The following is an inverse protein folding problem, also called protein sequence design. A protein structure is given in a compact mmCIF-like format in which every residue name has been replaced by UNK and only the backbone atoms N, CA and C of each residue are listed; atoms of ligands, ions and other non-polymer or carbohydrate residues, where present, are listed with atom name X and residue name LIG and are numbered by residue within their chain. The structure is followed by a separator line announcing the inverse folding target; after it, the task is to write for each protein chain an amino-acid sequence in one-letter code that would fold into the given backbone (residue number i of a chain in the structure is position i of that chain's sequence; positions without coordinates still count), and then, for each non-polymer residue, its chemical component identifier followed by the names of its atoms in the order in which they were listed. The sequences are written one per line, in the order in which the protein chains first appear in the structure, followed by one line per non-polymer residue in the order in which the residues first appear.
data_IF_045247318970
#
_entry.id   IF_045247318970
#
_cell.length_a   1.000
_cell.length_b   1.000
_cell.length_c   1.000
_cell.angle_alpha   90.00
_cell.angle_beta   90.00
_cell.angle_gamma   90.00
#
_symmetry.space_group_name_H-M   'P 1'
#
loop_
_entity.id
_entity.type
_entity.pdbx_description
1 polymer ?
#
# COMPACT_ATOMS: atom_id res chain seq x y z
N UNK A 1 -5.39 7.51 -17.33
CA UNK A 1 -4.59 7.58 -15.79
C UNK A 1 -5.64 7.77 -14.45
N UNK A 2 -5.54 7.68 -13.29
CA UNK A 2 -5.80 7.99 -12.53
C UNK A 2 -4.67 8.66 -11.24
N UNK A 3 -5.10 9.45 -10.86
CA UNK A 3 -4.35 9.76 -9.46
C UNK A 3 -4.98 10.56 -8.12
N UNK A 4 -4.11 10.24 -7.25
CA UNK A 4 -4.67 10.10 -5.67
C UNK A 4 -4.29 12.08 -5.51
N UNK A 5 -4.70 12.67 -4.66
CA UNK A 5 -4.46 13.71 -4.38
C UNK A 5 -4.54 13.50 -2.82
N UNK A 6 -2.86 13.85 -1.99
CA UNK A 6 -2.50 13.41 -0.97
C UNK A 6 -2.40 14.51 0.12
N UNK A 7 -3.01 14.81 1.31
CA UNK A 7 -2.41 16.08 2.01
C UNK A 7 -1.67 14.88 3.18
N UNK A 8 -0.29 15.54 3.28
CA UNK A 8 0.14 14.76 4.40
C UNK A 8 0.74 15.30 5.32
N UNK A 9 1.74 14.90 6.07
CA UNK A 9 2.23 15.87 7.66
C UNK A 9 2.98 17.11 7.80
N UNK A 10 2.10 18.12 7.86
CA UNK A 10 2.61 19.45 7.62
C UNK A 10 1.83 20.06 6.58
N UNK A 11 0.85 19.72 5.91
CA UNK A 11 0.52 20.28 4.86
C UNK A 11 0.83 20.17 3.81
N UNK A 12 1.73 19.51 3.55
CA UNK A 12 2.38 19.07 1.74
C UNK A 12 1.23 18.24 1.18
N UNK A 13 1.02 18.41 0.30
CA UNK A 13 0.26 18.18 -0.81
C UNK A 13 1.35 17.31 -1.79
N UNK A 14 0.51 16.31 -2.46
CA UNK A 14 1.42 14.99 -3.24
C UNK A 14 0.52 14.67 -4.37
N UNK A 15 0.46 14.23 -5.20
CA UNK A 15 -0.36 13.12 -5.69
C UNK A 15 0.72 12.06 -6.32
N UNK A 16 -0.25 11.19 -5.86
CA UNK A 16 0.10 9.35 -6.29
C UNK A 16 -0.39 8.89 -7.57
N UNK A 17 -0.10 8.24 -7.98
CA UNK A 17 -0.71 7.61 -9.22
C UNK A 17 -1.17 6.05 -8.42
N UNK A 18 -2.33 5.89 -9.18
CA UNK A 18 -3.46 4.77 -9.37
C UNK A 18 -3.12 3.74 -10.50
N UNK A 19 -3.14 2.46 -10.19
CA UNK A 19 -2.75 1.74 -11.68
C UNK A 19 -4.82 1.45 -11.72
N UNK A 20 -4.57 1.66 -12.86
CA UNK A 20 -6.51 1.70 -13.57
C UNK A 20 -7.29 0.58 -13.00
N UNK A 21 -6.01 -0.61 -13.31
CA UNK A 21 -6.65 -1.71 -12.41
C UNK A 21 -6.98 -1.91 -11.63
N UNK A 22 -6.89 -1.01 -10.65
CA UNK A 22 -7.01 -0.90 -8.90
C UNK A 22 -7.92 -0.40 -8.95
N UNK A 23 -8.52 0.88 -9.54
CA UNK A 23 -9.36 1.47 -9.47
C UNK A 23 -10.95 0.40 -10.00
N UNK A 24 -10.54 -0.07 -11.53
CA UNK A 24 -11.85 -1.22 -11.80
C UNK A 24 -12.31 -1.84 -10.97
N UNK A 25 -10.78 -2.99 -10.12
CA UNK A 25 -11.02 -4.31 -9.93
C UNK A 25 -11.42 -4.32 -9.01
N UNK A 26 -10.71 -3.29 -7.35
CA UNK A 26 -10.83 -2.57 -6.23
C UNK A 26 -11.75 -2.19 -5.70
N UNK A 27 -11.49 -0.61 -6.03
CA UNK A 27 -12.30 0.53 -5.45
C UNK A 27 -13.67 0.41 -6.39
N UNK A 28 -13.86 -0.17 -7.69
CA UNK A 28 -14.87 -0.05 -8.23
C UNK A 28 -15.91 -0.97 -7.10
N UNK A 29 -15.54 -2.60 -7.14
CA UNK A 29 -16.44 -3.48 -6.86
C UNK A 29 -16.53 -2.78 -5.10
N UNK A 30 -15.48 -2.23 -4.70
CA UNK A 30 -15.64 -1.91 -3.32
C UNK A 30 -17.09 -0.92 -3.30
N UNK A 31 -17.12 -0.09 -3.94
CA UNK A 31 -18.09 1.09 -3.64
C UNK A 31 -19.54 0.70 -4.48
N UNK A 32 -19.75 -0.31 -5.56
CA UNK A 32 -20.62 -1.43 -5.51
C UNK A 32 -21.55 -1.87 -4.60
N UNK A 33 -20.37 -2.51 -3.51
CA UNK A 33 -20.79 -2.84 -2.49
C UNK A 33 -21.17 -2.29 -1.42
N UNK A 34 -21.28 -0.88 -1.30
CA UNK A 34 -22.21 0.40 -0.69
C UNK A 34 -23.15 0.50 -1.46
N UNK A 35 -23.44 0.45 -2.30
CA UNK A 35 -24.35 0.63 -3.40
C UNK A 35 -23.99 2.40 -3.91
N UNK A 36 -22.95 2.05 -4.41
CA UNK A 36 -22.35 3.71 -5.37
C UNK A 36 -21.78 3.05 -6.46
N UNK A 37 -21.82 4.26 -7.51
CA UNK A 37 -21.62 4.05 -8.78
C UNK A 37 -20.00 3.71 -8.58
N UNK A 38 -19.39 2.42 -9.72
CA UNK A 38 -17.98 1.89 -9.52
C UNK A 38 -17.05 3.32 -9.85
N UNK A 39 -17.35 4.03 -10.02
CA UNK A 39 -16.40 5.47 -10.45
C UNK A 39 -16.88 6.51 -9.69
N UNK A 40 -16.29 7.41 -8.92
CA UNK A 40 -16.39 8.45 -8.38
C UNK A 40 -17.17 9.90 -9.46
N UNK A 41 -18.45 10.53 -9.14
CA UNK A 41 -18.35 11.41 -9.55
C UNK A 41 -17.79 12.89 -10.00
N UNK A 42 -17.92 13.52 -10.72
CA UNK A 42 -16.86 15.07 -10.32
C UNK A 42 -17.33 15.84 -8.81
N UNK A 43 -18.46 15.78 -8.87
CA UNK A 43 -19.14 16.22 -8.06
C UNK A 43 -19.58 15.55 -6.61
N UNK A 44 -18.92 14.45 -6.41
CA UNK A 44 -19.14 13.50 -5.19
C UNK A 44 -18.55 13.99 -4.16
N UNK A 45 -18.96 13.87 -3.17
CA UNK A 45 -18.28 13.96 -2.02
C UNK A 45 -18.25 12.96 -0.78
N UNK A 46 -18.59 11.91 -1.38
CA UNK A 46 -18.29 10.59 -0.48
C UNK A 46 -16.74 10.18 -0.41
N UNK A 47 -16.21 9.85 1.12
CA UNK A 47 -15.35 9.59 1.15
C UNK A 47 -14.86 8.20 0.76
N UNK A 48 -13.44 8.04 0.43
CA UNK A 48 -12.75 7.14 0.14
C UNK A 48 -13.33 5.72 0.49
N UNK A 49 -13.31 5.80 1.59
CA UNK A 49 -12.86 4.61 2.55
C UNK A 49 -14.24 5.58 3.78
N UNK A 50 -15.46 5.53 3.46
CA UNK A 50 -16.46 5.83 4.59
C UNK A 50 -16.38 4.25 5.73
N UNK A 51 -16.90 5.03 6.90
CA UNK A 51 -17.24 4.58 8.19
C UNK A 51 -18.79 3.64 7.85
N UNK A 52 -18.94 2.86 7.82
CA UNK A 52 -20.41 2.12 7.78
C UNK A 52 -21.04 2.25 8.80
N UNK A 53 -20.84 2.72 10.12
CA UNK A 53 -21.31 3.27 11.26
C UNK A 53 -22.32 4.88 10.68
N UNK A 54 -21.48 5.94 10.38
CA UNK A 54 -21.22 7.41 10.52
C UNK A 54 -21.09 7.61 8.64
N UNK A 55 -20.65 7.07 7.91
CA UNK A 55 -20.62 7.20 6.70
C UNK A 55 -19.64 8.66 6.29
N UNK A 56 -19.01 8.77 7.60
CA UNK A 56 -17.54 10.22 7.61
C UNK A 56 -16.11 9.19 7.50
N UNK A 57 -15.31 10.20 7.08
CA UNK A 57 -14.25 9.41 6.67
C UNK A 57 -13.65 8.62 7.57
N UNK A 58 -12.99 7.19 7.14
CA UNK A 58 -12.24 6.96 8.27
C UNK A 58 -10.80 7.36 9.08
N UNK A 59 -10.89 7.59 10.13
CA UNK A 59 -9.59 8.06 10.74
C UNK A 59 -8.54 6.95 10.85
N UNK A 60 -7.36 7.59 9.93
CA UNK A 60 -6.05 6.80 10.16
C UNK A 60 -5.79 5.37 11.12
N UNK A 61 -5.99 5.42 12.52
CA UNK A 61 -6.39 4.71 13.39
C UNK A 61 -7.15 3.45 12.95
N UNK A 62 -8.57 3.89 12.99
CA UNK A 62 -9.36 2.72 12.01
C UNK A 62 -9.00 1.98 11.43
N UNK A 63 -8.52 2.57 10.26
CA UNK A 63 -7.48 1.98 9.08
C UNK A 63 -6.44 0.81 9.24
N UNK A 64 -5.56 1.56 10.04
CA UNK A 64 -4.43 0.55 10.50
C UNK A 64 -5.02 -0.62 11.71
N UNK A 65 -6.26 -0.76 12.36
CA UNK A 65 -6.65 -1.33 12.87
C UNK A 65 -7.45 -2.62 11.78
N UNK A 66 -7.79 -2.19 11.09
CA UNK A 66 -8.48 -3.00 10.09
C UNK A 66 -7.34 -3.85 9.39
N UNK A 67 -6.14 -3.20 9.12
CA UNK A 67 -4.93 -4.10 8.67
C UNK A 67 -4.35 -4.94 9.66
N UNK A 68 -4.42 -4.41 10.74
CA UNK A 68 -3.73 -5.83 11.37
C UNK A 68 -5.04 -6.81 11.46
N UNK A 69 -6.37 -6.29 12.01
CA UNK A 69 -7.04 -7.70 11.64
C UNK A 69 -7.10 -8.28 10.57
N UNK A 70 -6.88 -7.94 9.45
CA UNK A 70 -6.45 -8.70 8.44
C UNK A 70 -5.46 -9.73 7.83
N UNK A 71 -4.15 -8.90 8.77
CA UNK A 71 -3.11 -9.99 9.16
C UNK A 71 -3.18 -10.94 10.39
N UNK A 72 -3.89 -10.46 11.08
CA UNK A 72 -4.22 -11.73 12.56
C UNK A 72 -5.28 -12.71 11.79
N UNK A 73 -5.91 -12.79 10.55
CA UNK A 73 -6.73 -13.45 10.20
C UNK A 73 -5.68 -14.44 8.81
N UNK A 74 -5.06 -13.95 8.30
CA UNK A 74 -4.24 -14.46 7.85
C UNK A 74 -3.32 -15.69 8.46
N UNK A 75 -2.39 -15.31 9.67
CA UNK A 75 -1.91 -15.57 10.73
C UNK A 75 -2.63 -16.74 11.02
N UNK A 76 -3.78 -16.91 12.05
CA UNK A 76 -4.91 -17.66 12.33
C UNK A 76 -4.72 -18.60 11.09
N UNK A 77 -5.45 -18.37 9.93
CA UNK A 77 -5.81 -19.34 8.84
C UNK A 77 -3.89 -20.12 8.14
N UNK A 78 -3.29 -19.70 8.30
CA UNK A 78 -2.01 -20.12 8.35
C UNK A 78 -1.65 -20.97 9.31
N UNK A 79 -1.87 -20.97 10.77
CA UNK A 79 -1.51 -21.91 11.66
C UNK A 79 -2.51 -22.87 11.49
N UNK A 80 -3.47 -22.57 11.40
CA UNK A 80 -4.72 -23.90 11.57
C UNK A 80 -3.80 -24.76 10.18
N UNK A 81 -3.83 -24.24 8.50
CA UNK A 81 -3.83 -25.03 8.09
C UNK A 81 -2.04 -25.68 8.00
N UNK A 82 -1.32 -25.93 9.28
CA UNK A 82 0.31 -25.87 9.15
C UNK A 82 0.93 -24.97 8.66
N UNK A 83 0.92 -24.02 8.37
CA UNK A 83 2.04 -23.34 7.46
C UNK A 83 3.00 -22.44 8.54
N UNK A 84 2.81 -22.77 9.56
CA UNK A 84 3.39 -22.49 10.87
C UNK A 84 4.88 -21.38 10.37
N UNK A 85 5.78 -21.66 9.53
CA UNK A 85 6.72 -20.53 9.23
C UNK A 85 6.48 -19.75 8.64
N UNK A 86 5.40 -19.48 7.52
CA UNK A 86 4.53 -18.71 6.58
C UNK A 86 3.97 -17.79 7.60
N UNK A 87 3.35 -18.23 9.06
CA UNK A 87 2.23 -17.21 9.67
C UNK A 87 3.81 -16.75 10.62
N UNK A 88 4.97 -17.17 10.56
CA UNK A 88 5.87 -16.37 11.92
C UNK A 88 6.25 -15.19 11.25
N UNK A 89 6.65 -16.01 9.30
CA UNK A 89 7.51 -14.80 8.58
C UNK A 89 6.37 -13.25 8.59
N UNK A 90 5.18 -13.74 8.89
CA UNK A 90 4.36 -12.35 8.41
C UNK A 90 3.82 -12.03 9.89
N UNK A 91 4.23 -12.39 11.47
CA UNK A 91 3.67 -12.10 12.11
C UNK A 91 4.49 -10.89 12.87
N UNK A 92 4.08 -9.93 12.55
CA UNK A 92 4.83 -7.98 12.93
C UNK A 92 4.75 -7.40 11.54
N UNK A 93 3.72 -8.02 10.68
CA UNK A 93 3.33 -7.64 9.24
C UNK A 93 2.19 -6.54 9.57
N UNK A 94 2.90 -4.72 9.16
CA UNK A 94 1.40 -3.61 9.47
C UNK A 94 1.61 -2.78 8.57
N UNK A 95 0.71 -1.32 8.84
CA UNK A 95 0.13 -0.81 7.51
C UNK A 95 1.66 -0.08 6.92
N UNK A 96 2.37 0.11 8.25
CA UNK A 96 4.26 0.26 7.44
C UNK A 96 4.74 -0.47 6.79
N UNK A 97 4.61 -2.28 6.99
CA UNK A 97 5.07 -3.08 5.98
C UNK A 97 4.57 -3.18 4.60
N UNK A 98 2.96 -2.90 4.54
CA UNK A 98 2.78 -3.04 3.54
C UNK A 98 3.14 -1.50 2.02
N UNK A 99 3.40 -0.72 3.03
CA UNK A 99 4.45 0.64 2.19
C UNK A 99 5.58 0.45 2.02
N UNK A 100 6.37 -0.18 2.76
CA UNK A 100 7.81 -0.77 2.50
C UNK A 100 7.44 -1.70 1.45
N UNK A 101 6.98 -3.09 1.20
CA UNK A 101 6.16 -3.73 -0.01
C UNK A 101 5.93 -2.99 -1.13
N UNK A 102 4.80 -2.14 -1.44
CA UNK A 102 4.69 -1.38 -2.04
C UNK A 102 5.57 -0.47 -2.89
N UNK A 103 6.44 0.04 -2.17
CA UNK A 103 7.54 1.17 -2.72
C UNK A 103 8.46 0.25 -3.32
N UNK A 104 8.95 -0.78 -2.29
CA UNK A 104 9.89 -2.10 -3.18
C UNK A 104 9.42 -2.49 -4.88
N UNK A 105 8.31 -3.34 -4.91
CA UNK A 105 7.89 -3.24 -5.99
C UNK A 105 7.62 -2.68 -6.77
N UNK A 106 7.32 -0.53 -7.07
CA UNK A 106 6.99 0.22 -7.70
C UNK A 106 9.14 0.46 -7.87
N UNK A 107 9.85 -0.03 -7.49
CA UNK A 107 11.45 0.25 -7.93
C UNK A 107 11.35 -0.45 -9.46
N UNK A 108 10.97 -1.22 -9.85
CA UNK A 108 10.56 -1.96 -11.20
C UNK A 108 9.91 -1.19 -12.19
N UNK A 109 9.80 -0.08 -11.89
CA UNK A 109 8.35 0.44 -12.66
C UNK A 109 8.74 2.17 -12.54
N UNK A 110 8.95 2.69 -11.51
CA UNK A 110 9.75 4.05 -10.58
C UNK A 110 10.83 4.63 -11.07
N UNK A 111 11.52 5.44 -11.28
CA UNK A 111 12.47 5.54 -10.53
C UNK A 111 12.86 6.34 -9.34
N UNK A 112 14.36 6.48 -8.45
CA UNK A 112 14.10 7.02 -7.59
C UNK A 112 13.25 8.16 -7.49
N UNK A 113 13.06 9.47 -7.91
CA UNK A 113 12.95 10.98 -7.67
C UNK A 113 11.36 10.59 -7.80
N UNK A 114 10.59 9.83 -8.88
CA UNK A 114 9.22 9.54 -9.10
C UNK A 114 8.88 8.88 -7.42
N UNK A 115 9.73 7.82 -7.61
CA UNK A 115 9.52 6.85 -5.89
C UNK A 115 9.34 7.62 -4.45
N UNK A 116 10.46 9.03 -4.20
CA UNK A 116 10.47 9.82 -3.58
C UNK A 116 9.34 10.94 -3.60
N UNK A 117 8.89 11.40 -4.31
CA UNK A 117 7.62 12.15 -4.70
C UNK A 117 6.13 11.47 -4.30
N UNK A 118 6.18 10.27 -4.83
CA UNK A 118 4.99 9.27 -4.27
C UNK A 118 4.87 9.28 -2.48
N UNK A 119 6.10 8.61 -2.30
CA UNK A 119 5.70 8.71 -0.75
C UNK A 119 6.19 9.72 0.12
N UNK A 120 6.32 10.95 -0.59
CA UNK A 120 6.53 12.21 0.41
C UNK A 120 7.59 12.36 0.98
N UNK A 121 8.83 11.82 0.62
CA UNK A 121 10.02 12.14 1.37
C UNK A 121 10.90 13.43 0.82
N UNK A 122 11.10 13.82 1.70
CA UNK A 122 11.94 15.63 1.60
C UNK A 122 12.77 15.18 0.61
N UNK A 123 13.73 14.22 0.47
CA UNK A 123 15.05 13.85 -0.06
C UNK A 123 15.02 12.68 -1.17
N UNK A 124 15.31 12.13 -2.51
CA UNK A 124 15.71 11.22 -2.89
C UNK A 124 16.59 9.96 -2.47
N UNK A 125 17.53 10.88 -1.46
CA UNK A 125 18.29 10.23 -0.41
C UNK A 125 18.06 9.59 0.17
N UNK A 126 16.74 9.85 1.15
CA UNK A 126 16.07 8.74 2.29
C UNK A 126 15.31 7.53 1.22
N UNK A 127 14.70 7.77 -0.02
CA UNK A 127 14.26 6.78 -1.18
C UNK A 127 15.62 5.83 -1.22
N UNK A 128 16.72 6.17 -1.76
CA UNK A 128 17.45 5.30 -1.99
C UNK A 128 18.23 4.47 -0.55
N UNK A 129 18.60 5.46 0.15
CA UNK A 129 18.53 4.55 1.04
C UNK A 129 17.80 3.48 1.82
N UNK A 130 16.88 3.82 2.05
CA UNK A 130 15.55 2.58 2.28
C UNK A 130 15.13 1.83 1.54
N UNK A 131 14.87 1.94 0.61
CA UNK A 131 14.44 1.01 -0.92
C UNK A 131 15.92 0.52 -1.54
N UNK A 132 16.24 1.42 -2.33
CA UNK A 132 16.82 1.32 -3.38
C UNK A 132 18.18 0.35 -2.94
N UNK A 133 18.98 0.82 -1.93
CA UNK A 133 20.37 0.15 -1.40
C UNK A 133 20.20 -1.24 -1.18
N UNK A 134 19.03 -1.35 -0.08
CA UNK A 134 18.94 -2.89 -0.08
C UNK A 134 18.41 -3.81 -1.33
N UNK A 135 17.69 -3.42 -2.20
CA UNK A 135 17.16 -3.95 -3.33
C UNK A 135 18.43 -4.55 -4.14
N UNK A 136 18.86 -3.32 -4.40
CA UNK A 136 20.21 -3.60 -4.96
C UNK A 136 21.07 -4.69 -4.33
N UNK A 137 21.45 -4.59 -3.18
CA UNK A 137 22.38 -5.63 -2.10
C UNK A 137 21.41 -7.23 -2.36
N UNK A 138 20.18 -7.21 -2.71
CA UNK A 138 19.59 -8.59 -2.11
C UNK A 138 19.74 -8.71 -4.22
N UNK A 139 19.59 -8.03 -4.97
CA UNK A 139 19.67 -8.45 -6.43
C UNK A 139 21.08 -9.48 -7.00
N UNK A 140 22.20 -8.17 -6.38
CA UNK A 140 23.82 -8.95 -6.46
C UNK A 140 23.83 -10.29 -5.26
N UNK A 141 23.31 -10.54 -4.18
CA UNK A 141 23.29 -11.83 -3.44
C UNK A 141 22.76 -12.93 -4.01
N UNK A 142 21.62 -12.74 -4.88
CA UNK A 142 20.91 -13.89 -5.54
C UNK A 142 21.08 -14.28 -6.90
N UNK A 143 21.83 -13.26 -7.61
CA UNK A 143 22.82 -13.10 -8.37
C UNK A 143 24.04 -13.86 -8.53
N UNK A 144 24.85 -14.11 -7.71
CA UNK A 144 25.87 -14.57 -7.36
C UNK A 144 25.43 -16.29 -7.05
N UNK A 145 24.86 -16.60 -6.69
CA UNK A 145 23.96 -17.97 -6.36
C UNK A 145 23.05 -18.77 -7.59
N UNK A 146 23.39 -18.28 -8.30
CA UNK A 146 22.66 -18.48 -9.79
C UNK A 146 24.09 -20.02 -9.93
N UNK A 147 23.51 -20.82 -10.61
CA UNK A 147 24.10 -22.02 -10.95
C UNK A 147 24.77 -21.40 -12.84
N UNK A 148 25.39 -21.54 -13.29
CA UNK A 148 25.45 -22.07 -14.94
C UNK A 148 24.92 -23.51 -15.12
#
# INVERSE_FOLDING_TARGET
GWVLHVVGKGKKERVVTVPDSYIENVLGRYRESMDLAPLPRIDEDTPILPSTKTGKPLKQDSVNNIVEEAFDLVISTLMKSGKKQQALDIAGASSHWLRHTGATQALDELNETMLAEELGHASVKTTVEIYVAPAHRDRIRKGSQRKL
#
